data_IF_115165752692
#
_entry.id   IF_115165752692
#
_cell.length_a   1.000
_cell.length_b   1.000
_cell.length_c   1.000
_cell.angle_alpha   90.00
_cell.angle_beta   90.00
_cell.angle_gamma   90.00
#
_symmetry.space_group_name_H-M   'P 1'
#
loop_
_entity.id
_entity.type
_entity.pdbx_description
1 polymer ?
#
# COMPACT_ATOMS: atom_id res chain seq x y z
N UNK A 1 -18.21 -20.10 48.45
CA UNK A 1 -17.35 -20.14 47.78
C UNK A 1 -18.07 -20.49 46.29
N UNK A 2 -18.78 -19.34 45.64
CA UNK A 2 -19.58 -19.51 44.35
C UNK A 2 -18.66 -19.74 43.42
N UNK A 3 -19.15 -20.74 42.11
CA UNK A 3 -18.12 -20.98 40.91
C UNK A 3 -18.52 -19.99 39.93
N UNK A 4 -17.16 -19.59 39.04
CA UNK A 4 -17.38 -18.45 38.40
C UNK A 4 -17.67 -19.34 36.90
N UNK A 5 -19.06 -18.91 36.19
CA UNK A 5 -19.22 -19.69 34.76
C UNK A 5 -18.30 -18.27 33.70
N UNK A 6 -17.48 -18.64 33.40
CA UNK A 6 -16.57 -17.94 32.34
C UNK A 6 -17.31 -18.48 31.28
N UNK A 7 -18.52 -17.04 30.66
CA UNK A 7 -19.14 -17.18 29.20
C UNK A 7 -18.09 -16.68 28.52
N UNK A 8 -17.76 -17.70 27.21
CA UNK A 8 -16.77 -17.05 26.27
C UNK A 8 -17.49 -16.45 25.40
N UNK A 9 -16.62 -15.18 25.37
CA UNK A 9 -17.31 -13.82 24.27
C UNK A 9 -17.10 -14.90 23.14
N UNK A 10 -18.43 -14.74 22.16
CA UNK A 10 -18.55 -14.40 21.04
C UNK A 10 -17.65 -13.53 20.07
N UNK A 11 -16.34 -13.76 19.13
CA UNK A 11 -16.32 -13.06 18.55
C UNK A 11 -16.99 -12.73 17.38
N UNK A 12 -17.25 -11.72 17.44
CA UNK A 12 -18.50 -11.11 16.23
C UNK A 12 -17.73 -10.89 14.73
N UNK A 13 -17.79 -11.94 14.23
CA UNK A 13 -17.84 -11.73 12.89
C UNK A 13 -18.47 -11.16 12.23
N UNK A 14 -18.59 -9.64 11.92
CA UNK A 14 -20.12 -9.07 10.78
C UNK A 14 -20.64 -7.85 11.24
N UNK A 15 -19.40 -6.73 11.85
CA UNK A 15 -19.15 -5.07 11.80
C UNK A 15 -19.03 -5.17 10.14
N UNK A 16 -20.53 -4.07 9.36
CA UNK A 16 -19.75 -3.57 8.41
C UNK A 16 -19.04 -2.55 8.43
N UNK A 17 -17.51 -2.70 7.75
CA UNK A 17 -16.83 -1.49 7.88
C UNK A 17 -16.83 -0.27 7.29
N UNK A 18 -16.71 0.27 8.25
CA UNK A 18 -17.30 1.37 8.32
C UNK A 18 -16.55 2.58 9.05
N UNK A 19 -15.43 3.19 8.70
CA UNK A 19 -14.57 4.01 9.57
C UNK A 19 -14.80 5.40 9.64
N UNK A 20 -14.86 5.73 10.73
CA UNK A 20 -15.39 7.29 11.32
C UNK A 20 -14.15 7.95 10.60
N UNK A 21 -14.13 8.76 9.43
CA UNK A 21 -13.24 9.63 9.27
C UNK A 21 -13.65 11.36 10.31
N UNK A 22 -12.11 11.51 10.98
CA UNK A 22 -12.29 12.89 11.56
C UNK A 22 -11.12 13.70 10.87
N UNK A 23 -11.29 14.33 10.09
CA UNK A 23 -10.23 15.24 9.67
C UNK A 23 -9.10 15.40 10.21
N UNK A 24 -9.54 16.43 11.72
CA UNK A 24 -8.42 16.55 12.88
C UNK A 24 -7.68 15.01 13.60
N UNK A 25 -8.05 14.26 13.09
CA UNK A 25 -7.14 13.00 13.47
C UNK A 25 -6.10 12.72 12.98
N UNK A 26 -5.95 13.45 11.42
CA UNK A 26 -5.29 13.14 10.61
C UNK A 26 -3.94 13.92 10.35
N UNK A 27 -3.19 13.56 9.47
CA UNK A 27 -2.24 14.70 8.99
C UNK A 27 -1.22 14.25 7.90
N UNK A 28 -0.42 14.91 7.22
CA UNK A 28 0.11 15.08 5.75
C UNK A 28 1.90 14.60 6.21
N UNK A 29 1.99 14.59 7.31
CA UNK A 29 3.63 13.80 7.66
C UNK A 29 3.60 12.58 7.83
N UNK A 30 3.96 11.85 7.37
CA UNK A 30 3.64 10.43 7.12
C UNK A 30 4.96 9.58 7.61
N UNK A 31 5.27 9.63 8.94
CA UNK A 31 6.51 8.80 9.53
C UNK A 31 6.58 8.05 10.46
N UNK A 32 5.69 6.75 9.90
CA UNK A 32 5.35 5.51 10.25
C UNK A 32 6.61 4.76 10.04
N UNK A 33 7.28 4.22 10.73
CA UNK A 33 8.77 3.36 10.75
C UNK A 33 8.76 2.30 9.66
N UNK A 34 7.67 1.98 9.37
CA UNK A 34 7.63 0.83 8.24
C UNK A 34 6.84 1.25 6.80
N UNK A 35 6.36 2.93 6.84
CA UNK A 35 5.89 2.82 5.58
C UNK A 35 5.93 4.88 6.29
N UNK A 36 7.40 4.98 6.12
CA UNK A 36 7.60 6.38 5.80
C UNK A 36 7.68 7.13 4.69
N UNK A 37 6.68 8.31 4.46
CA UNK A 37 6.54 8.79 3.16
C UNK A 37 6.96 10.61 3.23
N UNK A 38 8.13 10.80 3.03
CA UNK A 38 9.12 12.10 3.21
C UNK A 38 9.16 12.29 1.15
N UNK A 39 8.45 13.17 1.66
CA UNK A 39 8.51 14.52 -0.32
C UNK A 39 10.04 14.50 -0.82
N UNK A 40 10.17 14.01 -1.80
CA UNK A 40 11.30 13.98 -2.89
C UNK A 40 11.74 12.60 -2.85
N UNK A 41 11.66 11.56 -1.97
CA UNK A 41 12.19 10.44 -1.77
C UNK A 41 11.46 9.58 -3.25
N UNK A 42 12.50 8.70 -4.00
CA UNK A 42 12.28 7.87 -5.06
C UNK A 42 12.59 7.11 -4.64
N UNK A 43 12.17 5.39 -4.88
CA UNK A 43 11.84 4.07 -5.33
C UNK A 43 12.33 3.91 -6.56
N UNK A 44 13.01 2.70 -7.28
CA UNK A 44 13.08 2.08 -8.32
C UNK A 44 13.15 0.76 -8.07
N UNK A 45 11.85 -0.26 -8.66
CA UNK A 45 12.14 -1.47 -8.45
C UNK A 45 12.04 -2.20 -9.80
N UNK A 46 12.31 -3.57 -10.05
CA UNK A 46 12.48 -4.17 -10.94
C UNK A 46 11.91 -5.55 -10.53
N UNK A 47 10.73 -5.86 -11.29
CA UNK A 47 9.49 -6.91 -11.37
C UNK A 47 10.14 -7.80 -12.60
N UNK A 48 9.89 -9.33 -12.33
CA UNK A 48 9.88 -10.07 -13.39
C UNK A 48 8.83 -10.87 -13.25
N UNK A 49 7.82 -10.89 -13.84
CA UNK A 49 6.62 -11.48 -14.06
C UNK A 49 6.28 -12.02 -15.25
N UNK A 50 5.77 -13.57 -15.37
CA UNK A 50 5.99 -14.41 -16.85
C UNK A 50 6.74 -14.16 -17.96
N UNK A 51 8.05 -13.84 -17.55
CA UNK A 51 9.31 -13.59 -18.25
C UNK A 51 9.41 -12.80 -18.80
N UNK A 52 8.02 -11.10 -18.49
CA UNK A 52 8.52 -10.19 -19.09
C UNK A 52 9.27 -8.98 -17.34
N UNK A 53 9.91 -8.00 -18.20
CA UNK A 53 10.59 -7.23 -17.06
C UNK A 53 9.13 -5.60 -17.04
N UNK A 54 9.64 -5.32 -15.69
CA UNK A 54 8.63 -4.38 -15.68
C UNK A 54 9.89 -3.77 -14.95
N UNK A 55 9.51 -2.21 -14.54
CA UNK A 55 10.30 -1.08 -14.21
C UNK A 55 9.21 -0.33 -13.61
N UNK A 56 9.05 -0.36 -12.33
CA UNK A 56 8.14 0.78 -11.07
C UNK A 56 9.45 1.50 -10.82
N UNK A 57 8.74 2.98 -10.70
CA UNK A 57 9.42 4.04 -10.55
C UNK A 57 8.66 4.48 -9.43
N UNK A 58 8.46 4.70 -8.33
CA UNK A 58 7.29 5.67 -7.11
C UNK A 58 8.37 6.73 -6.59
N UNK A 59 7.61 7.90 -6.75
CA UNK A 59 8.09 9.20 -6.25
C UNK A 59 7.13 9.89 -5.11
N UNK A 60 7.35 10.08 -3.89
CA UNK A 60 6.75 10.85 -2.65
C UNK A 60 6.82 12.37 -2.91
N UNK A 61 5.47 12.65 -3.89
CA UNK A 61 5.52 14.52 -4.49
C UNK A 61 5.46 15.20 -2.78
N UNK A 62 5.46 16.66 -3.07
CA UNK A 62 5.39 17.96 -1.98
C UNK A 62 3.96 17.78 -2.15
N UNK A 63 2.79 17.98 -2.98
CA UNK A 63 1.63 17.86 -3.20
C UNK A 63 0.75 17.25 -2.44
N UNK A 64 -0.04 17.70 -2.23
CA UNK A 64 -1.74 16.79 -1.43
C UNK A 64 -3.04 17.46 -1.75
N UNK A 65 -3.34 16.27 -2.06
CA UNK A 65 -5.21 16.41 -2.23
C UNK A 65 -5.93 16.07 -1.44
N UNK A 66 -7.06 16.82 -0.80
CA UNK A 66 -8.25 16.63 0.42
C UNK A 66 -8.60 15.84 -0.05
N UNK A 67 -9.40 14.62 0.78
CA UNK A 67 -10.02 14.01 0.21
C UNK A 67 -10.98 13.37 1.26
N UNK A 68 -12.28 13.88 1.64
CA UNK A 68 -13.13 13.88 3.08
C UNK A 68 -12.81 14.68 3.75
N UNK A 69 -12.12 15.47 3.59
CA UNK A 69 -11.97 16.77 4.40
C UNK A 69 -10.52 16.49 5.07
N UNK A 70 -9.46 15.59 4.44
CA UNK A 70 -8.51 14.97 5.25
C UNK A 70 -7.02 15.02 3.85
N UNK A 71 -6.18 16.16 4.37
CA UNK A 71 -5.29 16.41 3.39
C UNK A 71 -4.07 14.81 3.69
N UNK A 72 -4.24 14.19 2.00
CA UNK A 72 -3.46 13.60 1.87
C UNK A 72 -2.48 13.94 1.37
N UNK A 73 -0.89 13.07 1.02
CA UNK A 73 0.14 13.04 0.46
C UNK A 73 -0.11 12.17 -0.90
N UNK A 74 0.46 12.90 -1.63
CA UNK A 74 0.24 12.34 -3.23
C UNK A 74 1.79 11.61 -3.37
N UNK A 75 1.90 10.18 -3.89
CA UNK A 75 2.53 9.33 -4.12
C UNK A 75 2.55 9.02 -5.56
N UNK A 76 3.27 9.48 -6.79
CA UNK A 76 3.50 9.06 -7.67
C UNK A 76 4.16 7.82 -8.34
N UNK A 77 3.16 6.99 -8.83
CA UNK A 77 4.09 5.08 -9.06
C UNK A 77 3.79 4.96 -10.53
N UNK A 78 4.75 4.96 -10.85
CA UNK A 78 4.63 5.00 -12.82
C UNK A 78 5.80 3.55 -13.01
N UNK A 79 4.83 2.26 -14.04
CA UNK A 79 4.86 1.48 -14.14
C UNK A 79 5.44 1.16 -15.65
N UNK A 80 6.22 0.52 -16.09
CA UNK A 80 7.11 0.65 -16.90
C UNK A 80 7.34 -0.94 -17.56
N UNK A 81 7.18 -1.30 -19.05
CA UNK A 81 7.32 -2.10 -19.75
C UNK A 81 8.03 -2.56 -20.90
N UNK A 82 9.05 -2.65 -21.58
CA UNK A 82 10.36 -1.92 -22.23
C UNK A 82 10.15 -1.24 -22.92
N UNK A 83 10.21 0.11 -22.17
CA UNK A 83 10.74 1.76 -22.14
C UNK A 83 8.86 2.53 -22.30
N UNK A 84 7.96 1.84 -22.35
CA UNK A 84 6.56 1.47 -22.52
C UNK A 84 6.14 2.40 -21.04
N UNK A 85 5.50 2.86 -20.97
CA UNK A 85 4.68 3.16 -19.68
C UNK A 85 3.49 2.26 -19.64
N UNK A 86 3.16 1.44 -18.95
CA UNK A 86 1.92 0.45 -18.40
C UNK A 86 1.01 0.94 -17.33
N UNK A 87 1.48 1.99 -16.53
CA UNK A 87 -0.08 2.67 -15.89
C UNK A 87 1.03 3.65 -14.92
N UNK A 88 0.12 4.73 -15.25
CA UNK A 88 0.32 6.04 -14.45
C UNK A 88 -0.38 6.40 -13.43
N UNK A 89 0.02 6.66 -12.30
CA UNK A 89 -0.87 6.32 -10.92
C UNK A 89 -0.32 7.01 -9.86
N UNK A 90 -1.71 8.14 -9.16
CA UNK A 90 -1.22 9.07 -7.99
C UNK A 90 -1.94 8.09 -6.77
N UNK A 91 -1.44 7.86 -5.71
CA UNK A 91 -2.07 7.26 -4.70
C UNK A 91 -1.80 8.24 -3.89
N UNK A 92 -3.21 8.01 -2.97
CA UNK A 92 -3.19 9.50 -2.02
C UNK A 92 -3.44 8.72 0.07
N UNK A 93 -2.58 9.33 0.84
CA UNK A 93 -1.88 8.62 1.99
C UNK A 93 -1.85 9.86 2.97
N UNK A 94 -2.72 9.35 4.30
CA UNK A 94 -2.60 10.14 5.29
C UNK A 94 -1.91 9.20 6.74
N UNK A 95 -1.90 9.97 7.39
CA UNK A 95 -1.55 9.05 8.99
C UNK A 95 -2.16 9.65 10.00
N UNK A 96 -2.95 8.90 10.77
CA UNK A 96 -3.76 9.09 12.01
C UNK A 96 -2.78 9.63 12.99
N UNK A 97 -3.26 10.27 14.15
CA UNK A 97 -2.72 10.50 15.40
C UNK A 97 -1.68 9.07 15.94
N UNK A 98 -2.54 7.95 15.66
CA UNK A 98 -2.23 6.78 16.20
C UNK A 98 -1.13 6.34 15.68
N UNK A 99 -0.67 6.64 14.89
CA UNK A 99 0.44 6.84 13.68
C UNK A 99 0.21 5.31 12.66
N UNK A 100 -0.97 5.11 12.32
CA UNK A 100 -1.56 3.95 11.27
C UNK A 100 -1.44 5.38 9.89
N UNK A 101 -0.57 4.28 9.12
CA UNK A 101 -1.01 5.08 7.66
C UNK A 101 -2.59 4.29 6.43
N UNK A 102 -2.96 5.57 6.30
CA UNK A 102 -4.47 5.09 5.79
C UNK A 102 -4.03 5.72 4.21
N UNK A 103 -5.16 4.92 3.53
CA UNK A 103 -4.95 4.60 1.64
C UNK A 103 -6.76 5.53 1.65
N UNK A 104 -6.67 6.75 0.64
CA UNK A 104 -7.73 7.55 0.54
C UNK A 104 -8.03 7.30 -0.96
N UNK A 105 -7.73 6.71 -1.53
CA UNK A 105 -7.69 6.46 -3.21
C UNK A 105 -6.39 7.11 -4.13
N UNK A 106 -6.68 6.53 -5.17
CA UNK A 106 -5.90 6.65 -6.28
C UNK A 106 -6.66 7.53 -7.63
N UNK A 107 -5.95 7.80 -8.42
CA UNK A 107 -6.00 8.49 -9.76
C UNK A 107 -4.81 7.41 -10.59
N UNK A 108 -5.81 6.17 -11.35
CA UNK A 108 -4.77 5.23 -11.83
C UNK A 108 -5.09 5.68 -13.55
N UNK A 109 -3.79 5.42 -14.69
CA UNK A 109 -4.25 5.21 -16.20
C UNK A 109 -3.76 4.10 -16.57
N UNK A 110 -4.61 3.30 -16.57
CA UNK A 110 -3.60 1.69 -17.74
C UNK A 110 -3.59 2.04 -18.63
N UNK A 111 -2.38 1.78 -19.40
CA UNK A 111 -2.44 2.18 -20.77
C UNK A 111 -2.06 0.74 -21.23
N UNK A 112 -3.18 0.08 -21.67
CA UNK A 112 -3.62 -0.86 -22.53
C UNK A 112 -2.26 -1.41 -24.56
N UNK A 113 -2.04 -2.59 -24.83
CA UNK A 113 -1.77 -2.87 -26.09
C UNK A 113 -2.65 -1.98 -26.46
N UNK A 114 -2.43 -1.22 -27.69
CA UNK A 114 -2.56 -0.34 -28.84
C UNK A 114 -2.49 1.05 -28.36
N UNK A 115 -2.10 1.58 -26.76
CA UNK A 115 -2.28 2.62 -26.73
C UNK A 115 -3.38 2.92 -25.94
N UNK A 116 -4.83 1.88 -25.47
CA UNK A 116 -5.76 2.13 -25.10
C UNK A 116 -6.22 2.53 -24.12
N UNK A 117 -5.94 4.04 -23.18
CA UNK A 117 -6.31 4.13 -21.97
C UNK A 117 -7.85 3.67 -20.92
N UNK A 118 -7.52 3.48 -19.77
CA UNK A 118 -8.21 3.15 -18.82
C UNK A 118 -8.53 3.88 -17.12
N UNK A 119 -9.27 4.35 -16.98
CA UNK A 119 -9.26 4.65 -15.79
C UNK A 119 -9.52 3.89 -14.31
N UNK A 120 -10.16 3.23 -15.02
CA UNK A 120 -10.98 2.07 -14.37
C UNK A 120 -10.90 1.41 -13.42
N UNK A 121 -9.32 1.76 -12.59
CA UNK A 121 -8.52 1.38 -11.45
C UNK A 121 -8.78 2.84 -10.13
N UNK A 122 -9.22 3.44 -10.86
CA UNK A 122 -9.26 4.85 -9.96
C UNK A 122 -10.40 4.90 -8.56
N UNK A 123 -10.08 5.24 -7.74
CA UNK A 123 -11.22 5.40 -6.95
C UNK A 123 -10.62 6.59 -5.92
N UNK A 124 -11.96 6.72 -5.15
CA UNK A 124 -11.69 8.14 -4.22
C UNK A 124 -12.54 7.93 -3.05
N UNK A 125 -11.64 8.16 -1.46
CA UNK A 125 -12.46 7.53 -0.41
C UNK A 125 -14.07 8.76 -0.53
N UNK A 126 -15.33 8.20 0.02
CA UNK A 126 -16.56 8.95 -0.01
C UNK A 126 -17.20 9.17 -1.68
N UNK A 127 -16.46 8.96 -2.51
CA UNK A 127 -16.89 8.63 -3.54
C UNK A 127 -17.67 7.36 -4.08
N UNK A 128 -19.21 7.44 -4.48
CA UNK A 128 -19.75 6.19 -4.93
C UNK A 128 -19.56 4.97 -3.92
N UNK A 129 -19.83 5.33 -2.31
CA UNK A 129 -19.01 3.97 -1.38
C UNK A 129 -18.20 3.73 -0.99
N UNK A 130 -16.86 3.98 -1.60
CA UNK A 130 -15.83 4.00 -1.51
C UNK A 130 -15.55 4.29 -0.09
N UNK A 131 -14.77 3.35 0.68
CA UNK A 131 -14.07 3.34 2.32
C UNK A 131 -12.58 3.85 2.13
N UNK A 132 -11.90 4.35 3.31
CA UNK A 132 -10.59 4.78 3.27
C UNK A 132 -9.90 3.22 3.77
N UNK A 133 -8.71 2.65 3.66
CA UNK A 133 -8.42 1.58 4.30
C UNK A 133 -6.89 1.40 5.14
N UNK A 134 -6.19 1.33 6.00
CA UNK A 134 -5.17 1.09 6.60
C UNK A 134 -4.13 0.56 6.15
N UNK A 135 -3.27 1.27 5.31
CA UNK A 135 -2.24 0.53 4.40
C UNK A 135 -1.06 0.19 5.31
N UNK A 136 -0.45 0.68 6.67
CA UNK A 136 0.17 0.01 7.14
C UNK A 136 -0.05 0.71 8.95
N UNK A 137 -0.14 -0.39 9.73
CA UNK A 137 -0.69 0.17 10.84
C UNK A 137 0.00 0.64 11.94
N UNK A 138 0.20 1.12 12.73
CA UNK A 138 0.79 1.83 13.97
C UNK A 138 2.14 0.99 14.55
N UNK A 139 1.88 0.25 14.64
CA UNK A 139 2.73 -0.73 15.55
C UNK A 139 2.33 -1.85 14.59
N UNK A 140 3.53 -2.42 13.69
CA UNK A 140 3.56 -3.57 12.32
C UNK A 140 3.32 -4.66 13.92
N UNK A 141 3.00 -5.63 14.52
CA UNK A 141 2.78 -6.77 14.68
C UNK A 141 3.40 -7.53 13.14
N UNK A 142 4.35 -8.42 13.40
CA UNK A 142 4.83 -9.87 12.19
C UNK A 142 3.44 -10.30 12.36
N UNK A 143 2.77 -11.17 11.19
CA UNK A 143 1.96 -12.21 11.06
C UNK A 143 0.54 -11.61 11.51
N UNK A 144 0.03 -10.59 11.89
CA UNK A 144 -1.12 -10.04 11.82
C UNK A 144 -2.02 -9.40 10.43
N UNK A 145 -3.11 -10.26 10.12
CA UNK A 145 -3.86 -9.35 8.51
C UNK A 145 -4.65 -8.21 8.93
N UNK A 146 -4.36 -7.63 8.22
CA UNK A 146 -5.23 -6.21 8.05
C UNK A 146 -5.78 -5.81 6.68
N UNK A 147 -7.24 -4.67 6.92
CA UNK A 147 -7.60 -4.70 5.63
C UNK A 147 -6.96 -3.51 5.29
N UNK A 148 -6.54 -3.39 4.01
CA UNK A 148 -6.08 -2.09 2.97
C UNK A 148 -6.83 -1.02 2.14
N UNK A 149 -7.98 -2.30 1.61
CA UNK A 149 -9.00 -1.25 0.93
C UNK A 149 -10.39 -2.31 1.45
N UNK A 150 -11.34 -1.09 0.94
CA UNK A 150 -13.00 -1.90 0.96
C UNK A 150 -13.55 -1.15 0.07
N UNK A 151 -14.36 -1.44 -0.89
CA UNK A 151 -14.96 -1.13 -2.51
C UNK A 151 -15.98 -2.07 -3.02
N UNK A 152 -17.49 -1.94 -2.36
CA UNK A 152 -18.51 -3.33 -2.66
C UNK A 152 -18.11 -3.21 -3.96
N UNK A 153 -18.35 -4.93 -4.40
CA UNK A 153 -18.58 -5.31 -5.94
C UNK A 153 -17.19 -4.97 -6.97
N UNK A 154 -15.98 -4.36 -6.49
CA UNK A 154 -15.11 -3.76 -7.23
C UNK A 154 -13.85 -3.85 -7.18
N UNK A 155 -13.20 -3.73 -5.72
CA UNK A 155 -12.01 -3.97 -5.02
C UNK A 155 -12.38 -5.05 -4.14
N UNK A 156 -13.14 -5.91 -4.70
CA UNK A 156 -13.04 -7.48 -3.90
C UNK A 156 -12.74 -8.09 -5.24
N UNK A 157 -11.30 -8.65 -5.69
CA UNK A 157 -11.14 -9.35 -7.04
C UNK A 157 -10.75 -10.58 -6.45
N UNK A 158 -11.70 -11.46 -7.23
CA UNK A 158 -10.97 -13.24 -6.09
C UNK A 158 -10.49 -14.02 -7.51
N UNK A 159 -10.20 -12.98 -8.69
CA UNK A 159 -9.52 -13.71 -9.81
C UNK A 159 -8.64 -13.29 -10.37
N UNK A 160 -7.55 -12.41 -10.16
CA UNK A 160 -6.68 -11.74 -11.25
C UNK A 160 -5.35 -11.50 -10.12
N UNK A 161 -4.15 -12.78 -10.80
CA UNK A 161 -2.78 -12.80 -10.00
C UNK A 161 -2.11 -11.47 -10.22
N UNK A 162 -2.12 -10.48 -10.57
CA UNK A 162 -1.33 -9.25 -10.97
C UNK A 162 -2.26 -8.10 -10.01
N UNK A 163 -2.57 -7.87 -8.96
CA UNK A 163 -2.35 -6.76 -8.17
C UNK A 163 -1.88 -7.26 -6.66
N UNK A 164 -1.02 -7.42 -6.61
CA UNK A 164 -0.09 -7.25 -5.34
C UNK A 164 0.20 -5.94 -5.00
N UNK A 165 -0.64 -5.21 -4.16
CA UNK A 165 0.11 -4.70 -3.19
C UNK A 165 1.07 -4.15 -2.77
N UNK A 166 2.29 -3.47 -3.36
CA UNK A 166 3.69 -3.72 -3.15
C UNK A 166 3.99 -2.26 -2.27
N UNK A 167 3.59 -3.06 -0.79
CA UNK A 167 4.22 -2.41 0.27
C UNK A 167 5.49 -2.86 0.52
N UNK A 168 6.20 -2.25 0.39
CA UNK A 168 7.88 -2.02 0.77
C UNK A 168 8.08 -2.01 2.20
N UNK A 169 8.35 -2.89 2.92
CA UNK A 169 8.95 -2.61 4.41
C UNK A 169 10.23 -3.14 4.23
N UNK A 170 11.18 -1.91 4.61
CA UNK A 170 12.56 -1.95 4.74
C UNK A 170 12.78 -2.26 6.48
N UNK A 171 12.71 -3.07 7.17
CA UNK A 171 13.39 -3.14 8.31
C UNK A 171 13.36 -5.00 9.49
N UNK A 172 14.18 -5.16 9.22
CA UNK A 172 14.85 -6.92 9.49
C UNK A 172 13.92 -7.22 10.87
N UNK A 173 13.08 -7.75 10.88
CA UNK A 173 12.44 -8.54 11.63
C UNK A 173 11.20 -9.81 11.08
N UNK A 174 11.31 -10.48 10.02
CA UNK A 174 10.46 -11.53 9.67
C UNK A 174 9.24 -11.71 10.32
N UNK A 175 8.40 -11.73 9.56
CA UNK A 175 7.22 -12.50 9.31
C UNK A 175 6.81 -12.32 7.50
N UNK A 176 7.63 -13.28 6.36
CA UNK A 176 7.07 -13.68 5.42
C UNK A 176 6.37 -14.64 5.78
N UNK A 177 5.24 -15.32 5.08
CA UNK A 177 4.69 -16.48 5.27
C UNK A 177 4.98 -16.89 3.63
N UNK A 178 5.62 -17.00 2.95
CA UNK A 178 5.50 -17.91 1.68
C UNK A 178 5.24 -19.62 2.51
N UNK A 179 4.44 -20.39 1.59
CA UNK A 179 5.03 -21.46 1.66
C UNK A 179 6.01 -21.88 0.18
N UNK A 180 6.86 -22.05 0.77
CA UNK A 180 7.97 -23.33 -0.52
C UNK A 180 7.83 -24.39 -1.11
N UNK A 181 7.46 -24.90 -1.86
CA UNK A 181 8.31 -25.96 -2.58
C UNK A 181 7.72 -25.89 -4.15
N UNK A 182 8.27 -25.95 -5.60
CA UNK A 182 9.83 -26.13 -5.80
C UNK A 182 10.06 -25.41 -6.68
N UNK A 183 11.54 -24.58 -6.96
CA UNK A 183 12.09 -23.95 -8.02
C UNK A 183 12.70 -22.80 -7.90
N UNK A 184 14.06 -22.76 -7.40
CA UNK A 184 14.66 -21.19 -6.87
C UNK A 184 15.24 -19.95 -7.96
N UNK A 185 15.06 -19.04 -7.13
CA UNK A 185 16.03 -17.69 -8.22
C UNK A 185 16.18 -17.23 -7.06
N UNK A 186 17.61 -16.77 -7.14
CA UNK A 186 18.40 -15.78 -6.08
C UNK A 186 17.97 -14.22 -6.68
N UNK A 187 17.81 -13.48 -4.98
CA UNK A 187 17.36 -12.20 -5.53
C UNK A 187 18.84 -11.42 -5.56
N UNK A 188 19.11 -10.82 -6.44
CA UNK A 188 20.98 -9.55 -6.10
C UNK A 188 19.92 -8.25 -5.83
N UNK A 189 20.35 -7.66 -4.75
CA UNK A 189 20.22 -6.52 -4.42
C UNK A 189 21.46 -5.75 -5.20
N UNK A 190 21.35 -4.80 -6.41
CA UNK A 190 21.99 -3.45 -6.51
C UNK A 190 22.19 -2.15 -6.01
N UNK A 191 22.61 -2.55 -5.28
CA UNK A 191 23.77 -1.07 -3.92
C UNK A 191 24.28 -0.85 -4.77
N UNK A 192 24.06 0.37 -5.24
CA UNK A 192 24.94 1.27 -5.61
C UNK A 192 25.64 2.86 -5.18
N UNK A 193 25.32 2.23 -3.45
CA UNK A 193 26.27 3.30 -2.77
C UNK A 193 26.68 2.91 -1.66
N UNK A 194 27.43 1.66 -0.76
CA UNK A 194 27.83 1.19 -0.35
C UNK A 194 30.07 1.24 -0.05
N UNK A 195 30.03 2.41 -0.63
CA UNK A 195 31.44 2.67 -1.03
C UNK A 195 31.81 3.89 -0.26
N UNK A 196 31.42 4.32 0.83
CA UNK A 196 31.96 5.65 1.70
C UNK A 196 32.23 5.61 2.60
N UNK A 197 31.85 4.96 3.58
CA UNK A 197 32.04 5.32 5.26
C UNK A 197 32.82 3.96 5.98
N UNK A 198 33.99 3.92 5.41
CA UNK A 198 35.25 3.01 6.28
C UNK A 198 36.65 3.93 5.84
N UNK A 199 36.92 5.06 5.99
CA UNK A 199 38.05 5.38 6.55
C UNK A 199 37.85 6.70 7.20
N UNK A 200 37.47 6.49 8.63
CA UNK A 200 37.92 7.13 9.66
C UNK A 200 36.98 6.68 11.01
#
# INVERSE_FOLDING_TARGET
MPVLFITAAAVGIGAKYQPRIDPSDFQSQISNPYFPLVPGTRYKYVETVFGETFNREITVTSETKTIMGVKCVSVHDVLTNKGEVREDTYDWYAQDKKGAVWYFGEATIEIKPGRRRSSAGSWEAGVGGALPGIVMPAKAKACEPYQQEYYPNWAEDPSRPEHLPTAFAPGNGRCWNPVPRKGGTRHRLASSDQRRLARL
#
